data_IF_620085250904
#
_entry.id   IF_620085250904
#
_cell.length_a   1.000
_cell.length_b   1.000
_cell.length_c   1.000
_cell.angle_alpha   90.00
_cell.angle_beta   90.00
_cell.angle_gamma   90.00
#
_symmetry.space_group_name_H-M   'P 1'
#
loop_
_entity.id
_entity.type
_entity.pdbx_description
1 polymer ?
#
# COMPACT_ATOMS: atom_id res chain seq x y z
N UNK A 1 -3.04 -11.95 -55.90
CA UNK A 1 -3.54 -11.88 -54.72
C UNK A 1 -3.27 -12.65 -53.34
N UNK A 2 -3.23 -13.55 -53.28
CA UNK A 2 -2.51 -14.87 -52.49
C UNK A 2 -1.16 -14.22 -51.74
N UNK A 3 -0.20 -13.81 -52.58
CA UNK A 3 0.88 -13.48 -52.42
C UNK A 3 0.81 -11.78 -51.14
N UNK A 4 0.24 -10.78 -52.11
CA UNK A 4 0.13 -9.37 -51.50
C UNK A 4 -0.69 -9.69 -50.27
N UNK A 5 -1.62 -10.81 -49.83
CA UNK A 5 -2.48 -10.82 -48.58
C UNK A 5 -1.22 -11.31 -47.45
N UNK A 6 -0.08 -12.18 -47.84
CA UNK A 6 0.55 -12.46 -46.66
C UNK A 6 1.99 -11.90 -46.89
N UNK A 7 1.97 -11.32 -47.73
CA UNK A 7 3.53 -10.11 -47.45
C UNK A 7 2.45 -8.99 -46.77
N UNK A 8 1.23 -8.64 -46.82
CA UNK A 8 0.87 -8.01 -45.79
C UNK A 8 0.58 -8.18 -44.25
N UNK A 9 0.11 -9.55 -44.24
CA UNK A 9 -0.25 -10.51 -42.67
C UNK A 9 1.59 -10.47 -42.09
N UNK A 10 2.66 -10.71 -42.85
CA UNK A 10 4.28 -10.63 -42.56
C UNK A 10 3.96 -9.13 -41.81
N UNK A 11 4.22 -8.21 -42.73
CA UNK A 11 4.29 -6.73 -42.52
C UNK A 11 3.84 -6.53 -41.16
N UNK A 12 2.37 -6.78 -40.81
CA UNK A 12 1.78 -6.58 -39.23
C UNK A 12 2.47 -7.93 -38.62
N UNK A 13 2.96 -9.11 -38.59
CA UNK A 13 3.09 -9.29 -37.39
C UNK A 13 4.52 -8.66 -37.04
N UNK A 14 5.09 -8.02 -38.47
CA UNK A 14 6.79 -7.79 -37.82
C UNK A 14 6.66 -6.51 -36.62
N UNK A 15 5.67 -5.43 -37.08
CA UNK A 15 5.39 -4.60 -36.66
C UNK A 15 4.49 -4.26 -35.30
N UNK A 16 3.44 -5.80 -34.76
CA UNK A 16 3.11 -6.32 -33.40
C UNK A 16 4.58 -6.59 -32.67
N UNK A 17 5.56 -7.66 -32.96
CA UNK A 17 6.45 -7.86 -32.75
C UNK A 17 7.67 -6.45 -32.09
N UNK A 18 7.51 -5.82 -33.23
CA UNK A 18 8.55 -4.39 -32.47
C UNK A 18 7.61 -3.41 -31.70
N UNK A 19 6.34 -3.85 -31.44
CA UNK A 19 5.87 -2.94 -30.24
C UNK A 19 5.89 -4.05 -28.90
N UNK A 20 5.66 -4.68 -29.59
CA UNK A 20 5.93 -5.80 -27.82
C UNK A 20 6.99 -5.83 -27.19
N UNK A 21 8.19 -5.76 -28.29
CA UNK A 21 9.64 -5.32 -27.60
C UNK A 21 9.93 -3.88 -26.49
N UNK A 22 9.33 -3.06 -27.46
CA UNK A 22 9.36 -1.45 -26.32
C UNK A 22 8.54 -1.37 -26.02
N UNK A 23 7.70 -2.19 -25.61
CA UNK A 23 6.36 -2.08 -24.36
C UNK A 23 6.93 -2.34 -23.04
N UNK A 24 8.24 -3.90 -23.46
CA UNK A 24 8.92 -4.95 -22.44
C UNK A 24 10.08 -3.55 -22.31
N UNK A 25 10.61 -3.31 -22.62
CA UNK A 25 11.76 -2.19 -22.43
C UNK A 25 11.44 -1.14 -21.58
N UNK A 26 10.15 -0.06 -22.17
CA UNK A 26 9.01 0.10 -21.01
C UNK A 26 9.38 0.08 -19.76
N UNK A 27 8.36 -1.61 -19.80
CA UNK A 27 7.94 -2.12 -18.50
C UNK A 27 9.24 -2.66 -17.47
N UNK A 28 10.15 -2.55 -18.01
CA UNK A 28 11.35 -2.91 -17.16
C UNK A 28 11.99 -1.59 -17.01
N UNK A 29 12.01 -0.50 -17.15
CA UNK A 29 12.41 0.73 -17.14
C UNK A 29 11.41 1.38 -16.00
N UNK A 30 10.16 1.11 -16.14
CA UNK A 30 8.77 1.23 -15.14
C UNK A 30 9.32 0.04 -13.93
N UNK A 31 9.66 -1.53 -14.11
CA UNK A 31 9.93 -1.77 -12.75
C UNK A 31 11.00 -1.42 -12.32
N UNK A 32 12.22 -1.25 -12.96
CA UNK A 32 13.78 -0.53 -12.19
C UNK A 32 13.77 0.63 -11.70
N UNK A 33 12.49 1.53 -12.34
CA UNK A 33 11.97 2.80 -11.72
C UNK A 33 11.22 2.60 -10.46
N UNK A 34 10.46 1.87 -10.10
CA UNK A 34 9.53 1.39 -8.88
C UNK A 34 10.30 0.53 -8.43
N UNK A 35 11.09 -0.26 -8.21
CA UNK A 35 12.54 -0.52 -7.20
C UNK A 35 13.12 0.55 -6.69
N UNK A 36 13.33 1.18 -7.71
CA UNK A 36 14.46 2.32 -6.96
C UNK A 36 13.57 3.43 -5.94
N UNK A 37 12.29 3.72 -6.17
CA UNK A 37 11.38 4.18 -5.95
C UNK A 37 11.19 3.74 -4.74
N UNK A 38 10.83 2.67 -4.44
CA UNK A 38 10.56 1.81 -3.49
C UNK A 38 11.67 1.60 -2.63
N UNK A 39 13.11 1.28 -3.27
CA UNK A 39 14.52 1.58 -2.57
C UNK A 39 14.46 3.01 -1.83
N UNK A 40 14.34 4.03 -2.27
CA UNK A 40 14.50 5.41 -1.68
C UNK A 40 13.21 5.51 -0.84
N UNK A 41 11.81 4.92 -0.94
CA UNK A 41 11.02 4.73 -0.22
C UNK A 41 11.45 4.30 0.89
N UNK A 42 12.19 2.97 0.75
CA UNK A 42 13.00 2.68 2.58
C UNK A 42 13.67 3.75 2.87
N UNK A 43 13.15 5.06 2.92
CA UNK A 43 13.41 6.13 3.47
C UNK A 43 13.94 5.55 5.26
N UNK A 44 15.41 6.01 5.55
CA UNK A 44 16.07 5.40 6.50
C UNK A 44 14.97 6.13 7.57
N UNK A 45 15.20 4.76 8.67
CA UNK A 45 13.56 4.65 9.86
C UNK A 45 13.74 5.88 10.40
N UNK A 46 14.74 7.12 10.42
CA UNK A 46 14.84 8.52 10.97
C UNK A 46 14.65 9.20 10.26
N UNK A 47 14.20 9.18 8.91
CA UNK A 47 13.28 10.43 8.25
C UNK A 47 11.53 9.92 8.45
N UNK A 48 11.32 8.92 9.33
CA UNK A 48 9.57 8.77 9.54
C UNK A 48 9.25 9.46 10.72
N UNK A 49 8.19 10.69 10.49
CA UNK A 49 8.28 11.45 12.05
C UNK A 49 7.42 10.82 12.66
N UNK A 50 8.14 10.65 14.08
CA UNK A 50 7.91 10.11 15.12
C UNK A 50 6.12 9.61 15.05
N UNK A 51 5.75 9.11 15.16
CA UNK A 51 3.94 8.87 15.45
C UNK A 51 3.60 9.65 16.89
N UNK A 52 2.89 9.87 17.10
CA UNK A 52 2.08 10.65 18.52
C UNK A 52 1.01 9.49 18.46
N UNK A 53 1.09 9.06 20.01
CA UNK A 53 0.00 8.10 20.37
C UNK A 53 -1.46 8.87 20.16
N UNK A 54 -2.15 8.23 20.23
CA UNK A 54 -3.65 8.29 20.44
C UNK A 54 -3.88 7.62 21.65
N UNK A 55 -4.83 8.67 22.04
CA UNK A 55 -5.21 8.19 24.08
C UNK A 55 -6.41 8.05 23.92
N UNK A 56 -7.43 8.25 22.56
CA UNK A 56 -8.49 7.92 22.78
C UNK A 56 -9.45 9.44 22.69
N UNK A 57 -9.48 10.07 22.55
CA UNK A 57 -9.81 11.40 22.55
C UNK A 57 -11.21 10.97 21.56
N UNK A 58 -12.70 11.60 21.79
CA UNK A 58 -13.79 11.86 21.49
C UNK A 58 -13.78 12.66 20.27
N UNK A 59 -12.81 13.30 19.83
CA UNK A 59 -13.04 14.03 18.88
C UNK A 59 -12.60 13.81 17.10
N UNK A 60 -13.44 14.26 16.17
CA UNK A 60 -13.60 13.25 14.78
C UNK A 60 -11.97 13.90 14.35
N UNK A 61 -11.24 15.26 14.39
CA UNK A 61 -10.44 15.79 14.03
C UNK A 61 -8.88 15.14 14.65
N UNK A 62 -9.14 14.83 15.87
CA UNK A 62 -8.41 13.72 16.44
C UNK A 62 -7.95 12.54 15.65
N UNK A 63 -9.30 11.63 15.72
CA UNK A 63 -9.45 10.46 14.97
C UNK A 63 -8.99 10.30 13.74
N UNK A 64 -9.60 11.23 12.72
CA UNK A 64 -8.84 11.29 11.48
C UNK A 64 -7.29 11.85 11.49
N UNK A 65 -6.88 12.59 12.38
CA UNK A 65 -5.58 12.88 12.58
C UNK A 65 -4.56 11.65 12.91
N UNK A 66 -5.11 10.95 13.19
CA UNK A 66 -4.75 9.77 14.04
C UNK A 66 -4.14 8.74 12.78
N UNK A 67 -5.28 8.56 11.54
CA UNK A 67 -5.89 7.80 11.06
C UNK A 67 -5.03 7.64 9.65
N UNK A 68 -4.87 9.44 9.17
CA UNK A 68 -4.00 10.30 8.09
C UNK A 68 -2.55 9.68 8.24
N UNK A 69 -2.16 9.88 9.66
CA UNK A 69 -0.66 9.66 10.09
C UNK A 69 0.05 8.75 10.14
N UNK A 70 -1.41 7.44 10.13
CA UNK A 70 -1.04 5.94 10.33
C UNK A 70 -1.06 5.51 8.95
N UNK A 71 -1.71 5.89 7.72
CA UNK A 71 -1.70 5.73 6.41
C UNK A 71 -0.19 5.81 5.78
N UNK A 72 0.08 7.49 5.80
CA UNK A 72 1.32 7.85 5.48
C UNK A 72 2.06 7.03 6.38
N UNK A 73 2.65 6.83 7.67
CA UNK A 73 3.37 5.54 7.66
C UNK A 73 3.45 4.36 7.06
N UNK A 74 2.48 3.87 6.90
CA UNK A 74 2.24 2.49 6.34
C UNK A 74 2.97 2.69 4.94
N UNK A 75 2.86 3.58 4.14
CA UNK A 75 3.43 4.53 2.70
C UNK A 75 4.38 4.13 2.70
N UNK A 76 4.75 5.00 3.57
CA UNK A 76 6.71 5.18 3.97
C UNK A 76 7.51 4.36 4.70
N UNK A 77 6.72 2.92 5.29
CA UNK A 77 7.22 2.33 5.79
C UNK A 77 7.30 0.72 4.43
N UNK A 78 5.84 0.87 3.47
CA UNK A 78 6.12 -0.22 2.38
C UNK A 78 4.98 -1.02 3.14
N UNK A 79 4.27 -0.89 3.77
CA UNK A 79 2.98 -1.80 4.61
C UNK A 79 2.23 -1.87 4.06
N UNK A 80 2.09 -3.50 3.32
CA UNK A 80 0.78 -3.32 2.45
C UNK A 80 -0.20 -4.43 3.09
N UNK A 81 0.56 -5.32 3.81
CA UNK A 81 -0.60 -6.38 4.47
C UNK A 81 -1.45 -5.59 5.59
N UNK A 82 -2.72 -6.13 5.86
CA UNK A 82 -3.65 -5.41 6.87
C UNK A 82 -3.54 -6.02 8.07
N UNK A 83 -3.13 -7.28 8.29
CA UNK A 83 -2.46 -7.39 9.99
C UNK A 83 -1.54 -6.87 10.08
N UNK A 84 -0.81 -6.71 9.51
CA UNK A 84 0.55 -5.91 9.91
C UNK A 84 0.18 -4.44 10.39
N UNK A 85 -0.53 -3.99 9.12
CA UNK A 85 -1.17 -2.62 9.29
C UNK A 85 -1.88 -2.43 10.69
N UNK A 86 -3.08 -2.75 11.06
CA UNK A 86 -4.22 -3.08 12.08
C UNK A 86 -2.91 -3.46 13.67
N UNK A 87 -1.98 -4.45 13.33
CA UNK A 87 -1.44 -4.66 14.38
C UNK A 87 -0.46 -3.21 14.86
N UNK A 88 0.17 -3.07 14.24
CA UNK A 88 1.44 -1.82 13.73
C UNK A 88 0.71 -0.61 14.33
N UNK A 89 -0.89 0.07 13.57
CA UNK A 89 -1.65 0.88 15.02
C UNK A 89 -2.18 0.74 15.89
N UNK A 90 -2.35 -0.21 16.46
CA UNK A 90 -2.31 -0.72 18.10
C UNK A 90 -1.38 -0.11 19.02
N UNK A 91 -0.04 -0.38 18.31
CA UNK A 91 0.71 -0.04 18.95
C UNK A 91 0.79 1.76 19.26
N UNK A 92 0.35 2.24 18.35
CA UNK A 92 0.22 3.99 18.96
C UNK A 92 -1.31 4.47 19.82
N UNK A 93 -2.23 2.72 19.82
CA UNK A 93 -3.10 3.68 20.90
C UNK A 93 -2.35 3.32 22.35
N UNK A 94 -3.13 4.54 23.19
CA UNK A 94 -2.73 4.36 24.51
C UNK A 94 -4.23 5.13 25.49
N UNK A 95 -3.89 4.82 26.73
CA UNK A 95 -5.14 5.04 27.91
C UNK A 95 -6.45 3.81 27.21
N UNK A 96 -7.00 5.60 27.00
CA UNK A 96 -8.74 5.07 26.59
C UNK A 96 -8.47 4.04 25.69
N UNK A 97 -8.22 4.62 24.33
CA UNK A 97 -8.06 3.63 23.03
C UNK A 97 -8.00 2.67 22.95
N UNK A 98 -6.47 2.38 24.52
CA UNK A 98 -5.97 0.99 24.32
C UNK A 98 -6.85 -0.02 25.28
N UNK A 99 -7.38 0.72 26.21
CA UNK A 99 -8.85 -0.34 26.81
C UNK A 99 -9.72 -0.68 25.87
N UNK A 100 -10.08 0.22 25.46
CA UNK A 100 -11.39 -0.70 24.18
C UNK A 100 -10.92 -0.69 23.29
N UNK A 101 -9.73 -1.00 22.73
CA UNK A 101 -8.99 -1.49 21.45
C UNK A 101 -8.96 -2.89 22.09
N UNK A 102 -8.21 -3.26 23.23
CA UNK A 102 -8.39 -4.87 23.90
C UNK A 102 -9.57 -5.46 24.51
N UNK A 103 -10.93 -4.98 24.70
CA UNK A 103 -11.95 -4.60 25.19
C UNK A 103 -12.61 -5.62 23.34
N UNK A 104 -12.57 -4.72 22.20
CA UNK A 104 -12.93 -5.28 21.10
C UNK A 104 -12.07 -6.32 20.37
N UNK A 105 -10.63 -6.70 20.83
CA UNK A 105 -9.98 -7.52 20.49
C UNK A 105 -10.36 -9.24 21.33
N UNK A 106 -10.85 -9.12 22.74
CA UNK A 106 -10.96 -10.22 23.23
C UNK A 106 -12.58 -10.57 23.29
N UNK A 107 -13.04 -9.52 22.60
CA UNK A 107 -14.72 -9.98 22.70
C UNK A 107 -15.05 -10.81 21.27
N UNK A 108 -15.43 -11.93 22.10
CA UNK A 108 -15.46 -13.23 21.14
C UNK A 108 -16.59 -13.02 20.09
N UNK A 109 -17.71 -12.48 20.39
CA UNK A 109 -18.77 -12.03 19.43
C UNK A 109 -18.32 -11.39 18.27
N UNK A 110 -17.34 -10.34 18.94
CA UNK A 110 -17.38 -8.96 17.75
C UNK A 110 -16.51 -9.16 16.39
N UNK A 111 -16.12 -10.89 16.03
CA UNK A 111 -15.10 -11.11 15.72
C UNK A 111 -13.90 -10.25 15.28
N UNK A 112 -12.44 -10.85 14.63
CA UNK A 112 -11.69 -10.45 14.48
C UNK A 112 -11.52 -9.20 13.54
N UNK A 113 -10.79 -8.27 13.83
CA UNK A 113 -10.48 -7.45 12.93
C UNK A 113 -9.13 -7.74 12.22
N UNK A 114 -9.25 -7.86 10.65
CA UNK A 114 -8.43 -8.35 10.53
C UNK A 114 -8.14 -7.36 9.19
N UNK A 115 -8.56 -6.89 9.00
CA UNK A 115 -8.63 -5.47 7.46
C UNK A 115 -8.00 -4.01 8.34
N UNK A 116 -7.74 -3.56 7.55
CA UNK A 116 -7.47 -2.39 8.14
C UNK A 116 -8.45 -1.37 8.04
N UNK A 117 -9.92 -1.91 7.29
CA UNK A 117 -11.07 -0.99 6.84
C UNK A 117 -11.81 -0.74 8.12
N UNK A 118 -11.84 -1.94 8.75
CA UNK A 118 -12.55 -2.70 10.00
C UNK A 118 -12.12 -2.32 11.08
N UNK A 119 -10.82 -1.56 11.05
CA UNK A 119 -10.31 -1.04 12.17
C UNK A 119 -10.38 0.82 12.06
N UNK A 120 -10.46 1.45 11.00
CA UNK A 120 -11.21 2.47 10.81
C UNK A 120 -12.31 2.99 11.47
#
# INVERSE_FOLDING_TARGET
MMMALNEEAMATTRALSTRIEELERELALCRAAVGKGVANAALNNENVPKLKEFVGTRSACDVDNFLWRMENYFLAKGIMDNVVKVNTASMFLTEIALLWWRGRTTDKRQGEIGTWQEFQ
#
